data_IF_676717526308
#
_entry.id   IF_676717526308
#
_cell.length_a   1.000
_cell.length_b   1.000
_cell.length_c   1.000
_cell.angle_alpha   90.00
_cell.angle_beta   90.00
_cell.angle_gamma   90.00
#
_symmetry.space_group_name_H-M   'P 1'
#
loop_
_entity.id
_entity.type
_entity.pdbx_description
1 polymer ?
#
# COMPACT_ATOMS: atom_id res chain seq x y z
N UNK A 1 -5.45 -7.13 -8.35
CA UNK A 1 -4.10 -7.43 -9.04
C UNK A 1 -3.83 -7.43 -10.40
N UNK A 2 -4.65 -6.80 -11.47
CA UNK A 2 -4.02 -6.46 -12.79
C UNK A 2 -4.09 -5.15 -12.70
N UNK A 3 -4.69 -4.16 -12.45
CA UNK A 3 -4.19 -2.68 -12.13
C UNK A 3 -2.75 -2.45 -11.36
N UNK A 4 -2.79 -3.04 -10.25
CA UNK A 4 -1.19 -3.07 -9.58
C UNK A 4 -0.20 -3.46 -10.27
N UNK A 5 -0.40 -4.74 -11.11
CA UNK A 5 1.16 -5.41 -12.02
C UNK A 5 0.58 -4.14 -13.42
N UNK A 6 0.04 -3.57 -13.80
CA UNK A 6 0.22 -2.70 -14.94
C UNK A 6 0.79 -1.01 -14.32
N UNK A 7 0.54 -1.15 -13.26
CA UNK A 7 1.22 -0.17 -12.33
C UNK A 7 2.33 -0.31 -12.12
N UNK A 8 2.84 -1.16 -10.87
CA UNK A 8 4.37 -1.77 -11.26
C UNK A 8 5.08 -1.74 -12.75
N UNK A 9 4.46 -2.33 -13.67
CA UNK A 9 5.40 -2.07 -14.74
C UNK A 9 5.52 -0.85 -15.35
N UNK A 10 4.56 0.52 -15.38
CA UNK A 10 4.47 1.31 -15.94
C UNK A 10 5.39 2.18 -15.20
N UNK A 11 5.51 1.90 -14.21
CA UNK A 11 6.68 3.05 -13.06
C UNK A 11 8.35 2.27 -12.97
N UNK A 12 8.39 1.21 -13.94
CA UNK A 12 9.67 0.51 -13.91
C UNK A 12 10.01 0.60 -14.86
N UNK A 13 9.19 0.69 -16.28
CA UNK A 13 9.63 1.54 -17.96
C UNK A 13 9.73 2.64 -17.85
N UNK A 14 9.44 3.73 -16.65
CA UNK A 14 9.50 5.02 -17.14
C UNK A 14 10.73 5.16 -15.64
N UNK A 15 10.87 4.49 -15.00
CA UNK A 15 12.01 4.71 -14.17
C UNK A 15 11.12 5.67 -12.79
N UNK A 16 10.40 5.41 -12.59
CA UNK A 16 9.83 5.93 -11.42
C UNK A 16 9.49 5.40 -9.98
N UNK A 17 10.10 5.98 -9.05
CA UNK A 17 9.73 5.16 -7.53
C UNK A 17 8.77 5.03 -6.94
N UNK A 18 8.24 4.07 -6.45
CA UNK A 18 6.89 3.86 -5.47
C UNK A 18 7.40 3.31 -4.62
N UNK A 19 6.53 2.70 -3.51
CA UNK A 19 6.61 1.63 -2.49
C UNK A 19 5.45 1.59 -2.11
N UNK A 20 5.12 0.26 -1.35
CA UNK A 20 3.92 0.13 -0.51
C UNK A 20 3.60 0.58 0.65
N UNK A 21 2.55 0.97 0.77
CA UNK A 21 2.09 2.14 2.26
C UNK A 21 0.70 1.74 2.52
N UNK A 22 0.63 1.79 3.94
CA UNK A 22 -1.01 1.65 4.57
C UNK A 22 -0.95 0.32 4.90
N UNK A 23 -2.22 -0.06 4.34
CA UNK A 23 -2.63 -1.29 4.44
C UNK A 23 -1.86 -2.53 3.57
N UNK A 24 -1.62 -2.30 2.34
CA UNK A 24 -0.70 -2.56 1.31
C UNK A 24 0.40 -3.16 2.16
N UNK A 25 1.19 -2.34 2.70
CA UNK A 25 2.50 -2.90 3.20
C UNK A 25 2.30 -3.46 4.68
N UNK A 26 1.33 -3.24 5.41
CA UNK A 26 1.13 -4.01 6.62
C UNK A 26 0.65 -5.65 5.93
N UNK A 27 -0.22 -5.61 4.68
CA UNK A 27 -0.50 -6.80 4.09
C UNK A 27 0.72 -7.55 3.57
N UNK A 28 1.73 -7.01 3.01
CA UNK A 28 3.00 -7.73 2.61
C UNK A 28 3.72 -8.78 3.96
N UNK A 29 3.76 -7.47 5.07
CA UNK A 29 4.50 -7.55 5.87
C UNK A 29 3.83 -8.75 6.92
N UNK A 30 2.40 -8.79 7.32
CA UNK A 30 1.87 -10.42 7.54
C UNK A 30 1.18 -11.46 7.16
N UNK A 31 0.71 -11.46 5.42
CA UNK A 31 0.34 -12.37 4.50
C UNK A 31 1.05 -12.48 3.34
N UNK A 32 2.34 -11.60 3.23
CA UNK A 32 2.59 -11.81 1.98
C UNK A 32 2.05 -11.35 0.91
N UNK A 33 1.10 -11.08 0.54
CA UNK A 33 0.40 -9.96 0.14
C UNK A 33 -0.86 -9.01 0.80
N UNK A 34 -1.94 -8.88 0.48
CA UNK A 34 -3.04 -8.09 0.79
C UNK A 34 -3.22 -8.68 2.45
N UNK A 35 -3.77 -8.00 3.30
CA UNK A 35 -4.65 -8.13 4.03
C UNK A 35 -5.83 -9.01 3.82
N UNK A 36 -6.53 -10.30 4.50
CA UNK A 36 -7.73 -11.25 3.52
C UNK A 36 -8.93 -10.92 3.54
N UNK A 37 -9.04 -9.54 4.37
CA UNK A 37 -10.77 -8.93 4.37
C UNK A 37 -10.11 -7.18 4.23
N UNK A 38 -9.19 -6.93 3.67
CA UNK A 38 -9.05 -5.65 2.62
C UNK A 38 -9.72 -5.52 1.15
N UNK A 39 -10.02 -4.36 0.52
CA UNK A 39 -10.30 -4.32 -0.47
C UNK A 39 -10.11 -3.44 -1.21
N UNK A 40 -8.77 -2.75 -1.24
CA UNK A 40 -7.66 -1.98 -1.74
C UNK A 40 -6.40 -1.68 -1.80
N UNK A 41 -6.06 -1.46 -2.09
CA UNK A 41 -4.25 -1.21 -2.39
C UNK A 41 -3.33 0.35 -2.02
N UNK A 42 -2.67 0.47 -1.43
CA UNK A 42 -2.17 1.80 -1.20
C UNK A 42 -0.87 1.63 -1.38
N UNK A 43 0.02 2.60 -2.84
CA UNK A 43 1.18 3.13 -2.89
C UNK A 43 1.35 4.31 -2.52
N UNK A 44 2.90 4.72 -2.04
CA UNK A 44 2.95 6.37 -2.01
C UNK A 44 4.55 6.57 -2.97
N UNK A 45 3.99 7.88 -3.29
CA UNK A 45 5.40 8.17 -4.55
C UNK A 45 5.45 9.40 -3.79
N UNK A 46 6.60 10.03 -4.54
CA UNK A 46 6.96 11.49 -4.02
C UNK A 46 6.37 12.39 -4.59
N UNK A 47 5.70 13.90 -4.07
CA UNK A 47 5.13 14.74 -4.64
C UNK A 47 5.18 15.58 -5.95
N UNK A 48 6.89 15.13 -6.15
CA UNK A 48 7.26 16.02 -7.29
C UNK A 48 7.07 15.23 -8.70
N UNK A 49 6.47 13.95 -8.40
CA UNK A 49 5.75 13.21 -9.65
C UNK A 49 4.76 13.37 -10.39
N UNK A 50 4.16 13.94 -9.80
CA UNK A 50 2.39 13.75 -9.84
C UNK A 50 2.28 14.39 -11.11
N UNK A 51 3.43 15.43 -11.68
CA UNK A 51 3.14 16.13 -13.31
C UNK A 51 3.38 14.84 -14.45
N UNK A 52 4.86 13.88 -13.60
CA UNK A 52 5.15 13.02 -14.52
C UNK A 52 4.16 11.55 -14.56
N UNK A 53 3.40 11.13 -13.76
CA UNK A 53 2.38 10.47 -13.45
C UNK A 53 1.48 10.98 -14.56
N UNK A 54 0.91 12.29 -14.72
CA UNK A 54 -0.32 12.72 -15.82
C UNK A 54 0.31 12.13 -17.09
N UNK A 55 1.43 12.50 -17.33
CA UNK A 55 2.35 12.48 -18.67
C UNK A 55 2.16 10.68 -19.13
N UNK A 56 2.35 9.91 -18.14
CA UNK A 56 2.69 8.66 -18.31
C UNK A 56 1.52 8.20 -18.74
N UNK A 57 0.10 8.38 -17.97
CA UNK A 57 -1.24 7.98 -17.69
C UNK A 57 -1.67 8.59 -19.21
N UNK A 58 -1.30 9.79 -19.57
CA UNK A 58 -1.92 10.64 -20.79
C UNK A 58 -2.03 9.50 -22.14
N UNK A 59 -0.61 9.32 -21.78
CA UNK A 59 0.00 8.05 -23.00
C UNK A 59 -0.46 6.76 -23.31
N UNK A 60 -1.08 6.13 -22.20
CA UNK A 60 -1.19 4.50 -21.77
C UNK A 60 -2.80 4.98 -22.60
N UNK A 61 -3.26 3.80 -22.81
CA UNK A 61 -4.59 3.34 -23.41
C UNK A 61 -5.53 4.25 -22.28
N UNK A 62 -6.95 4.97 -23.04
CA UNK A 62 -7.77 5.02 -22.59
C UNK A 62 -8.79 4.48 -21.63
N UNK A 63 -8.36 2.86 -21.36
CA UNK A 63 -8.94 1.98 -20.51
C UNK A 63 -8.35 2.69 -19.31
N UNK A 64 -7.51 3.15 -18.87
CA UNK A 64 -7.14 4.02 -17.93
C UNK A 64 -7.55 5.53 -17.22
N UNK A 65 -7.94 5.52 -15.96
CA UNK A 65 -7.60 6.97 -15.44
C UNK A 65 -7.32 6.94 -14.30
N UNK A 66 -6.04 8.14 -14.83
CA UNK A 66 -5.60 9.03 -13.45
C UNK A 66 -6.11 10.13 -12.61
N UNK A 67 -6.78 10.02 -11.54
CA UNK A 67 -7.35 10.88 -11.13
C UNK A 67 -6.47 11.58 -9.84
N UNK A 68 -5.80 12.87 -9.93
CA UNK A 68 -4.50 13.12 -8.63
C UNK A 68 -5.78 14.22 -8.21
N UNK A 69 -6.02 14.22 -6.65
CA UNK A 69 -6.94 15.18 -6.08
C UNK A 69 -5.78 16.80 -5.98
N UNK A 70 -6.54 17.43 -5.56
CA UNK A 70 -6.07 18.94 -5.74
C UNK A 70 -4.78 19.18 -4.44
N UNK A 71 -5.25 17.79 -3.32
CA UNK A 71 -4.64 18.33 -1.70
C UNK A 71 -4.67 17.32 -1.44
N UNK A 72 -4.53 15.99 -1.57
CA UNK A 72 -4.66 14.75 -0.69
C UNK A 72 -5.12 13.43 -1.94
N UNK A 73 -4.01 13.16 -1.83
CA UNK A 73 -4.03 11.92 -2.93
C UNK A 73 -4.60 11.66 -4.02
N UNK A 74 -4.40 10.34 -4.68
CA UNK A 74 -5.11 10.25 -6.33
C UNK A 74 -5.34 8.70 -6.22
N UNK A 75 -6.12 8.42 -7.50
CA UNK A 75 -6.66 7.12 -7.82
C UNK A 75 -6.63 6.77 -8.91
N UNK A 76 -5.61 5.16 -9.34
CA UNK A 76 -6.03 4.93 -10.79
C UNK A 76 -7.04 3.74 -11.24
N UNK A 77 -8.08 3.76 -11.95
CA UNK A 77 -8.46 3.02 -11.95
C UNK A 77 -9.50 2.86 -13.54
N UNK A 78 -10.02 1.96 -13.72
CA UNK A 78 -11.04 1.47 -14.81
C UNK A 78 -11.76 2.83 -15.46
N UNK A 79 -11.25 3.21 -16.64
CA UNK A 79 -12.31 4.38 -17.71
C UNK A 79 -13.48 3.36 -17.29
N UNK A 80 -13.86 2.37 -17.98
CA UNK A 80 -15.21 2.31 -18.25
C UNK A 80 -15.67 1.23 -16.79
N UNK A 81 -15.11 1.32 -15.73
CA UNK A 81 -15.59 0.77 -14.70
C UNK A 81 -16.89 1.48 -14.18
N UNK A 82 -17.22 0.85 -13.33
CA UNK A 82 -18.45 1.51 -12.56
C UNK A 82 -18.46 2.44 -11.58
N UNK A 83 -18.78 3.27 -11.92
CA UNK A 83 -18.57 4.61 -11.29
C UNK A 83 -18.98 4.41 -9.83
N UNK A 84 -18.74 4.99 -8.77
CA UNK A 84 -19.15 4.90 -7.55
C UNK A 84 -19.66 6.24 -7.04
N UNK A 85 -21.25 6.14 -6.81
CA UNK A 85 -22.26 7.71 -6.61
C UNK A 85 -21.61 8.61 -5.93
N UNK A 86 -21.33 9.67 -6.65
CA UNK A 86 -20.72 10.81 -6.15
C UNK A 86 -18.90 11.39 -6.19
N UNK A 87 -18.71 9.97 -6.71
CA UNK A 87 -17.15 9.87 -7.23
C UNK A 87 -17.00 10.25 -8.99
N UNK A 88 -15.70 10.90 -8.66
CA UNK A 88 -14.82 10.94 -10.06
C UNK A 88 -14.57 9.28 -10.74
N UNK A 89 -14.40 8.22 -10.01
CA UNK A 89 -13.77 7.30 -9.68
C UNK A 89 -14.49 5.87 -9.60
N UNK A 90 -14.12 5.14 -10.08
CA UNK A 90 -14.59 3.20 -10.22
C UNK A 90 -14.31 2.53 -9.20
N UNK A 91 -15.00 1.42 -8.85
CA UNK A 91 -14.14 0.11 -8.10
C UNK A 91 -13.66 -1.09 -8.97
N UNK A 92 -13.02 -1.24 -8.61
CA UNK A 92 -11.37 -1.41 -7.85
C UNK A 92 -10.81 -0.30 -8.60
N UNK A 93 -9.95 0.49 -7.23
CA UNK A 93 -9.53 1.59 -7.33
C UNK A 93 -7.45 1.43 -7.02
N UNK A 94 -6.76 1.62 -7.15
CA UNK A 94 -5.09 1.70 -6.78
C UNK A 94 -5.58 3.22 -6.33
N UNK A 95 -5.30 3.37 -4.47
CA UNK A 95 -4.64 4.85 -4.19
C UNK A 95 -3.48 5.04 -4.47
N UNK A 96 -3.14 5.97 -4.43
CA UNK A 96 -1.76 6.86 -4.87
C UNK A 96 -1.69 7.75 -4.08
N UNK A 97 -1.27 7.62 -2.91
CA UNK A 97 -0.13 8.78 -1.88
C UNK A 97 0.68 9.67 -2.02
N UNK A 98 1.15 10.61 -1.49
CA UNK A 98 2.70 11.06 -1.85
C UNK A 98 2.81 11.98 -0.91
N UNK A 99 4.15 11.38 -0.73
CA UNK A 99 4.56 12.17 0.50
C UNK A 99 5.98 13.41 -0.32
N UNK A 100 6.00 14.52 0.72
CA UNK A 100 6.85 15.22 1.12
C UNK A 100 8.18 14.76 1.69
N UNK A 101 9.18 15.62 1.98
CA UNK A 101 10.54 15.27 2.09
C UNK A 101 11.86 16.63 2.52
N UNK A 102 12.51 16.15 3.70
CA UNK A 102 13.42 17.46 4.20
C UNK A 102 14.15 16.88 3.89
N UNK A 103 15.68 17.53 5.03
CA UNK A 103 17.34 16.64 4.73
C UNK A 103 16.85 15.12 5.13
N UNK A 104 15.99 15.17 6.74
CA UNK A 104 16.22 14.06 7.49
C UNK A 104 14.37 13.20 7.46
N UNK A 105 13.80 13.64 6.77
CA UNK A 105 12.30 13.44 6.81
C UNK A 105 11.61 13.08 5.91
N UNK A 106 10.70 11.89 5.21
CA UNK A 106 9.47 12.19 4.76
C UNK A 106 8.05 12.21 5.37
N UNK A 107 7.10 12.58 4.73
CA UNK A 107 6.05 12.97 5.69
C UNK A 107 4.97 13.01 4.29
N UNK A 108 3.49 12.22 4.46
CA UNK A 108 2.56 12.39 3.95
C UNK A 108 2.15 13.73 3.90
N UNK A 109 1.64 14.25 2.67
CA UNK A 109 1.25 15.66 1.87
C UNK A 109 0.03 15.70 2.58
N UNK A 110 -0.99 14.90 2.94
CA UNK A 110 -2.40 14.71 2.81
C UNK A 110 -2.72 15.50 4.34
N UNK A 111 -3.40 16.54 4.63
CA UNK A 111 -3.47 17.21 5.81
C UNK A 111 -3.76 15.89 6.86
N UNK A 112 -4.97 15.33 6.34
CA UNK A 112 -5.60 14.02 7.81
C UNK A 112 -4.35 13.38 8.10
N UNK A 113 -3.19 12.40 7.12
CA UNK A 113 -2.19 11.93 7.86
C UNK A 113 -1.26 12.33 8.20
N UNK A 114 -0.77 13.82 7.90
CA UNK A 114 1.10 14.49 7.73
C UNK A 114 1.14 14.36 9.34
N UNK A 115 0.12 14.07 10.24
CA UNK A 115 0.99 14.15 11.52
C UNK A 115 1.09 12.58 12.61
N UNK A 116 0.14 11.67 11.56
CA UNK A 116 0.33 10.51 11.94
C UNK A 116 1.56 9.32 10.86
N UNK A 117 1.92 9.97 10.16
CA UNK A 117 3.06 9.69 8.51
C UNK A 117 3.87 10.74 8.54
N UNK A 118 5.08 11.09 9.12
CA UNK A 118 6.57 11.33 9.32
C UNK A 118 7.42 10.20 9.63
N UNK A 119 8.31 9.97 8.59
CA UNK A 119 9.17 9.01 9.07
C UNK A 119 10.62 9.81 8.87
N UNK A 120 11.34 9.48 9.60
CA UNK A 120 13.15 9.50 9.17
C UNK A 120 13.75 8.55 7.85
N UNK A 121 14.33 9.25 7.24
CA UNK A 121 14.53 8.75 5.68
C UNK A 121 15.63 7.76 6.31
N UNK A 122 16.21 7.64 7.33
CA UNK A 122 17.32 6.27 7.61
C UNK A 122 16.46 4.93 8.22
N UNK A 123 14.95 5.10 8.20
CA UNK A 123 14.21 4.20 8.06
C UNK A 123 13.30 3.43 7.05
N UNK A 124 13.18 4.45 5.92
CA UNK A 124 12.36 4.32 4.31
C UNK A 124 13.66 3.80 3.67
N UNK A 125 14.64 4.39 3.47
CA UNK A 125 15.67 4.60 2.14
C UNK A 125 16.78 3.99 2.87
N UNK A 126 17.71 3.17 1.95
CA UNK A 126 17.17 3.15 0.60
C UNK A 126 16.09 1.59 0.56
N UNK A 127 15.29 1.74 -0.32
CA UNK A 127 13.89 0.84 -0.60
C UNK A 127 14.27 -0.66 -0.33
N UNK A 128 13.54 -1.54 0.18
CA UNK A 128 14.11 -3.00 -0.45
C UNK A 128 12.78 -4.04 -0.82
N UNK A 129 12.70 -4.46 -2.01
CA UNK A 129 11.54 -5.59 -2.25
C UNK A 129 11.43 -6.64 -1.02
N UNK A 130 9.99 -6.61 -1.30
CA UNK A 130 8.97 -7.54 -0.47
C UNK A 130 8.18 -8.33 -1.70
N UNK A 131 7.66 -9.82 -0.83
CA UNK A 131 6.78 -9.95 -1.57
C UNK A 131 5.38 -9.37 -1.54
N UNK A 132 4.87 -9.63 -2.27
CA UNK A 132 3.20 -9.11 -2.29
C UNK A 132 2.35 -9.52 -3.74
N UNK A 133 1.59 -11.12 -2.85
CA UNK A 133 1.08 -11.97 -3.75
C UNK A 133 1.84 -12.08 -5.01
N UNK A 134 2.08 -12.05 -6.06
CA UNK A 134 2.89 -12.74 -7.21
C UNK A 134 3.73 -12.00 -7.75
N UNK A 135 3.77 -10.63 -6.79
CA UNK A 135 4.88 -9.65 -6.90
C UNK A 135 5.74 -9.38 -6.02
N UNK A 136 6.96 -8.52 -5.86
CA UNK A 136 8.13 -8.82 -5.65
C UNK A 136 8.35 -6.84 -5.52
N UNK A 137 7.97 -6.23 -4.56
CA UNK A 137 7.53 -4.85 -4.40
C UNK A 137 8.12 -3.58 -3.37
N UNK A 138 8.46 -2.33 -3.78
CA UNK A 138 9.51 -1.56 -3.02
C UNK A 138 8.72 -1.25 -1.79
N UNK A 139 9.27 -1.44 -0.59
CA UNK A 139 8.80 -1.79 1.00
C UNK A 139 10.15 -0.11 1.48
N UNK A 140 9.27 0.16 2.32
CA UNK A 140 10.99 0.68 3.36
C UNK A 140 12.02 0.13 4.13
N UNK A 141 13.27 0.52 3.61
CA UNK A 141 14.15 -0.83 4.51
C UNK A 141 14.02 -1.13 5.30
N UNK A 142 13.78 -0.78 7.17
CA UNK A 142 13.05 -0.86 7.99
C UNK A 142 11.33 -1.02 8.09
N UNK A 143 11.13 -1.73 7.16
CA UNK A 143 9.51 -2.05 7.49
C UNK A 143 8.69 -2.17 8.29
N UNK A 144 9.11 -3.19 9.63
CA UNK A 144 8.69 -3.31 10.91
C UNK A 144 8.59 -1.82 11.88
N UNK A 145 9.81 -1.10 11.36
CA UNK A 145 9.85 -0.17 12.12
C UNK A 145 8.86 1.36 11.68
N UNK A 146 8.39 1.23 10.33
CA UNK A 146 6.96 2.39 10.00
C UNK A 146 6.01 1.46 10.18
N UNK A 147 5.79 0.71 10.10
CA UNK A 147 4.59 0.20 10.69
C UNK A 147 4.09 -0.37 11.63
N UNK A 148 4.95 -0.34 12.87
CA UNK A 148 4.57 0.40 14.33
C UNK A 148 4.51 1.13 14.48
N UNK A 149 4.99 1.88 13.80
CA UNK A 149 4.03 3.52 14.69
C UNK A 149 2.60 3.83 14.32
N UNK A 150 1.67 2.90 13.37
CA UNK A 150 0.82 3.19 12.70
C UNK A 150 -0.69 2.11 13.53
N UNK A 151 0.11 1.01 13.56
CA UNK A 151 -0.61 -0.59 13.78
C UNK A 151 -0.08 -1.29 15.08
N UNK A 152 -0.78 -1.81 15.74
CA UNK A 152 -0.53 -2.86 16.71
C UNK A 152 0.00 -4.15 16.08
N UNK A 153 1.15 -4.25 15.80
CA UNK A 153 1.55 -5.92 14.97
C UNK A 153 0.92 -6.66 15.72
N UNK A 154 0.64 -7.31 16.88
CA UNK A 154 -0.34 -7.89 17.52
C UNK A 154 -1.85 -8.61 17.22
N UNK A 155 -2.31 -7.21 16.78
CA UNK A 155 -3.70 -7.20 16.72
C UNK A 155 -4.29 -7.20 14.96
N UNK A 156 -5.15 -8.07 14.73
CA UNK A 156 -6.04 -7.63 13.46
C UNK A 156 -7.15 -7.33 13.67
N UNK A 157 -7.12 -5.97 12.68
CA UNK A 157 -8.33 -5.17 12.50
C UNK A 157 -9.14 -5.01 11.32
N UNK A 158 -10.18 -5.07 11.02
CA UNK A 158 -11.38 -5.58 9.77
C UNK A 158 -10.73 -4.08 9.18
N UNK A 159 -11.32 -4.07 8.14
CA UNK A 159 -11.89 -3.28 7.36
C UNK A 159 -12.37 -1.87 8.02
N UNK A 160 -12.08 -0.52 8.66
CA UNK A 160 -13.13 0.61 8.78
C UNK A 160 -13.45 1.58 7.55
N UNK A 161 -13.22 1.02 6.66
CA UNK A 161 -13.43 1.73 5.19
C UNK A 161 -14.29 0.92 4.06
N UNK A 162 -15.50 0.69 3.73
CA UNK A 162 -15.88 -0.12 2.34
C UNK A 162 -15.68 1.01 0.81
N UNK A 163 -14.22 0.66 0.47
CA UNK A 163 -13.47 1.42 -0.76
C UNK A 163 -14.68 1.09 -2.08
N UNK A 164 -15.56 0.17 -1.76
CA UNK A 164 -16.47 -0.48 -3.19
C UNK A 164 -17.23 0.69 -3.22
N UNK A 165 -18.18 1.29 -1.61
CA UNK A 165 -19.08 2.55 -1.61
C UNK A 165 -18.37 3.70 -1.84
N UNK A 166 -17.04 3.81 -0.65
CA UNK A 166 -16.57 5.34 -0.53
C UNK A 166 -17.35 5.28 0.74
N UNK A 167 -17.79 4.57 1.90
CA UNK A 167 -18.26 4.58 3.20
C UNK A 167 -17.56 4.21 4.55
N UNK A 168 -17.41 4.96 5.79
CA UNK A 168 -17.54 4.32 6.86
C UNK A 168 -17.91 3.04 7.15
N UNK A 169 -17.41 1.71 7.87
CA UNK A 169 -17.95 0.96 8.66
C UNK A 169 -17.51 0.62 10.03
N UNK A 170 -17.92 -0.11 10.68
CA UNK A 170 -17.57 -0.64 12.14
C UNK A 170 -17.00 -1.12 12.25
N UNK A 171 -15.29 -1.12 12.70
CA UNK A 171 -14.67 -2.45 12.71
C UNK A 171 -14.42 -2.94 13.61
N UNK A 172 -13.74 -4.16 13.49
CA UNK A 172 -13.35 -5.03 14.80
C UNK A 172 -11.89 -4.97 14.78
N UNK A 173 -11.82 -5.77 15.79
CA UNK A 173 -10.31 -6.11 16.42
C UNK A 173 -9.82 -6.98 17.68
N UNK A 174 -9.40 -7.96 17.03
CA UNK A 174 -8.72 -9.15 17.19
C UNK A 174 -7.42 -9.57 17.66
N UNK A 175 -7.18 -10.27 18.60
CA UNK A 175 -5.72 -10.69 18.39
C UNK A 175 -5.73 -11.31 16.73
N UNK A 176 -4.47 -11.19 16.40
CA UNK A 176 -4.36 -11.45 15.43
C UNK A 176 -3.97 -13.12 15.06
N UNK A 177 -3.23 -13.78 16.09
CA UNK A 177 -3.13 -15.35 16.34
C UNK A 177 -4.35 -16.26 16.42
N UNK A 178 -5.66 -15.08 16.39
CA UNK A 178 -7.17 -15.65 16.74
C UNK A 178 -7.45 -16.21 15.16
N UNK A 179 -6.65 -15.83 14.00
CA UNK A 179 -6.81 -16.02 12.71
C UNK A 179 -5.92 -16.74 11.97
N UNK A 180 -4.82 -17.47 12.74
CA UNK A 180 -3.81 -18.39 12.09
C UNK A 180 -4.24 -19.28 11.45
N UNK A 181 -5.70 -20.20 11.74
CA UNK A 181 -6.30 -21.03 11.47
C UNK A 181 -7.04 -21.17 10.12
N UNK A 182 -7.54 -19.33 9.66
CA UNK A 182 -8.24 -18.80 9.21
C UNK A 182 -7.27 -18.12 7.58
N UNK A 183 -6.45 -18.14 8.02
CA UNK A 183 -5.33 -17.58 6.51
C UNK A 183 -4.24 -17.62 6.92
N UNK A 184 -3.49 -18.00 5.77
CA UNK A 184 -1.94 -17.61 6.01
C UNK A 184 -1.04 -16.29 6.69
N UNK A 185 -0.08 -16.57 7.56
CA UNK A 185 0.53 -15.61 7.93
C UNK A 185 2.52 -15.84 7.71
N UNK A 186 2.99 -14.64 7.96
CA UNK A 186 4.21 -14.57 7.43
C UNK A 186 4.66 -14.91 9.55
N UNK A 187 5.36 -15.81 9.58
CA UNK A 187 6.30 -16.31 10.73
C UNK A 187 7.85 -15.80 10.23
N UNK A 188 8.37 -15.70 11.51
CA UNK A 188 9.52 -14.87 11.34
C UNK A 188 10.65 -15.55 12.23
N UNK A 189 12.04 -15.83 11.80
CA UNK A 189 12.96 -16.09 12.17
C UNK A 189 14.30 -15.57 12.14
N UNK A 190 15.00 -15.19 13.22
CA UNK A 190 16.06 -14.66 13.15
C UNK A 190 17.38 -15.92 12.79
N UNK A 191 18.22 -15.42 12.18
CA UNK A 191 19.07 -15.78 11.24
C UNK A 191 20.17 -15.15 11.38
N UNK A 192 21.83 -15.38 11.53
CA UNK A 192 23.06 -14.84 11.84
C UNK A 192 22.78 -13.15 10.51
N UNK A 193 22.82 -12.40 10.75
CA UNK A 193 22.75 -11.16 9.79
C UNK A 193 21.52 -10.90 9.37
N UNK A 194 20.16 -11.55 9.46
CA UNK A 194 19.02 -11.26 8.99
C UNK A 194 17.86 -11.92 9.83
N UNK A 195 16.76 -11.91 9.14
CA UNK A 195 15.18 -12.50 9.32
C UNK A 195 14.79 -13.30 8.17
N UNK A 196 14.48 -14.67 8.54
CA UNK A 196 13.93 -15.67 7.72
C UNK A 196 12.48 -15.46 7.81
N UNK A 197 11.66 -14.94 6.56
CA UNK A 197 9.82 -14.74 6.06
C UNK A 197 9.49 -16.17 5.49
N UNK A 198 8.53 -16.64 6.24
CA UNK A 198 7.75 -17.68 5.78
C UNK A 198 6.39 -17.48 6.14
N UNK A 199 5.40 -17.27 4.94
CA UNK A 199 4.16 -17.64 4.66
C UNK A 199 3.71 -19.06 5.27
N UNK A 200 2.56 -18.80 6.54
CA UNK A 200 2.47 -20.31 7.19
C UNK A 200 0.98 -20.63 6.99
N UNK A 201 0.79 -21.58 6.77
CA UNK A 201 -0.81 -21.98 7.27
C UNK A 201 -1.24 -22.99 7.21
N UNK A 202 -2.09 -23.07 8.47
CA UNK A 202 -2.07 -24.29 9.14
C UNK A 202 -1.08 -25.35 9.62
N UNK A 203 -0.37 -24.75 9.74
CA UNK A 203 1.64 -25.47 9.95
C UNK A 203 2.24 -25.70 8.57
N UNK A 204 0.98 -25.60 7.54
CA UNK A 204 2.36 -25.93 6.14
C UNK A 204 2.76 -24.47 5.99
N UNK A 205 4.20 -24.54 5.11
CA UNK A 205 4.75 -23.20 4.21
C UNK A 205 4.78 -23.37 3.26
#
# INVERSE_FOLDING_TARGET
>A
MHLLTLFDKLMTEHNVTYFMYGGTLIGSYRHHGMVPWDDDIDVILSTNLKGHLKQIFSNVSTDYTLYIHPTCGGKLFLSRGKLIPQFLWSYPFLDLFFYGKNATHIWDTCPHYKKRFCYPKSIVFPLRRRPFENLYLLAPRDTRAVISTTYNLHECRSASYNHSIEHYIKYITVKCSRLHSLHPFVTRKNVNGGCNETLVYKGNI
#
